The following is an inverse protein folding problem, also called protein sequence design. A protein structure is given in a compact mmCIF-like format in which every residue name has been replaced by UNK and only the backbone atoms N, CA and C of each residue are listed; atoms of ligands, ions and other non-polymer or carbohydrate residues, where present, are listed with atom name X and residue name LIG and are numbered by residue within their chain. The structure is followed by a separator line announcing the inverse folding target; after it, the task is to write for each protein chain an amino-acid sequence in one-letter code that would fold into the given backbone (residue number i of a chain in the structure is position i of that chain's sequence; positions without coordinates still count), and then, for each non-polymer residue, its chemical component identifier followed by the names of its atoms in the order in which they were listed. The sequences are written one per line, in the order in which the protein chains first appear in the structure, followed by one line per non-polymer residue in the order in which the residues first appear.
data_IF_230614322078
#
_entry.id   IF_230614322078
#
_cell.length_a   1.000
_cell.length_b   1.000
_cell.length_c   1.000
_cell.angle_alpha   90.00
_cell.angle_beta   90.00
_cell.angle_gamma   90.00
#
_symmetry.space_group_name_H-M   'P 1'
#
loop_
_entity.id
_entity.type
_entity.pdbx_description
1 polymer ?
#
# COMPACT_ATOMS: atom_id res chain seq x y z
N UNK A 1 -14.84 15.33 14.26
CA UNK A 1 -15.02 14.87 13.29
C UNK A 1 -16.76 15.29 12.97
N UNK A 2 -18.06 16.24 12.15
CA UNK A 2 -18.96 16.27 12.45
C UNK A 2 -19.38 14.50 12.30
N UNK A 3 -20.71 14.97 12.61
CA UNK A 3 -21.83 13.59 12.30
C UNK A 3 -22.10 12.68 10.76
N UNK A 4 -21.58 13.33 10.07
CA UNK A 4 -21.53 12.57 8.94
C UNK A 4 -20.62 11.97 8.89
N UNK A 5 -19.27 12.32 9.24
CA UNK A 5 -17.93 11.87 9.25
C UNK A 5 -18.14 10.72 10.50
N UNK A 6 -18.49 10.87 11.09
CA UNK A 6 -18.47 10.00 11.94
C UNK A 6 -19.24 8.70 11.52
N UNK A 7 -20.27 8.67 10.94
CA UNK A 7 -21.21 7.90 10.31
C UNK A 7 -20.41 7.09 9.36
N UNK A 8 -19.97 7.44 8.60
CA UNK A 8 -19.14 7.11 7.40
C UNK A 8 -17.96 6.57 7.83
N UNK A 9 -17.03 6.95 8.69
CA UNK A 9 -16.17 6.28 9.49
C UNK A 9 -16.62 4.42 10.14
N UNK A 10 -17.60 4.98 10.83
CA UNK A 10 -18.57 3.22 11.31
C UNK A 10 -18.50 2.81 10.32
N UNK A 11 -19.40 3.35 9.18
CA UNK A 11 -19.81 2.19 7.93
C UNK A 11 -18.17 1.80 7.57
N UNK A 12 -17.32 2.38 7.30
CA UNK A 12 -16.36 1.66 6.89
C UNK A 12 -15.25 0.86 8.20
N UNK A 13 -15.31 0.97 9.05
CA UNK A 13 -15.33 0.35 10.02
C UNK A 13 -15.91 -1.17 10.20
N UNK A 14 -16.95 -1.30 9.94
CA UNK A 14 -18.16 -2.53 9.78
C UNK A 14 -17.78 -3.37 8.82
N UNK A 15 -17.51 -2.47 7.57
CA UNK A 15 -17.39 -3.30 6.60
C UNK A 15 -16.32 -4.73 6.71
N UNK A 16 -16.82 -5.87 6.32
CA UNK A 16 -15.95 -7.24 6.36
C UNK A 16 -15.06 -7.45 5.10
N UNK A 17 -13.76 -7.71 5.28
CA UNK A 17 -13.12 -7.84 3.96
C UNK A 17 -12.82 -9.18 4.19
N UNK A 18 -13.36 -9.90 5.23
CA UNK A 18 -13.28 -11.60 5.66
C UNK A 18 -14.84 -11.53 4.90
N UNK A 19 -14.66 -13.14 4.26
CA UNK A 19 -16.33 -13.87 3.86
C UNK A 19 -16.07 -14.89 4.71
N UNK A 20 -16.89 -14.67 5.75
CA UNK A 20 -18.00 -15.89 6.92
C UNK A 20 -17.65 -17.65 6.41
N UNK A 21 -17.32 -17.97 4.69
CA UNK A 21 -17.65 -18.76 4.12
C UNK A 21 -16.78 -18.79 3.35
N UNK A 22 -15.73 -18.26 3.44
CA UNK A 22 -14.52 -18.53 2.67
C UNK A 22 -13.70 -19.71 3.22
N UNK A 23 -13.13 -20.43 3.00
CA UNK A 23 -12.00 -21.79 3.39
C UNK A 23 -10.63 -20.82 3.33
N UNK A 24 -10.76 -20.10 3.04
CA UNK A 24 -9.16 -18.75 2.68
C UNK A 24 -9.77 -17.26 2.69
N UNK A 25 -9.91 -17.04 4.51
CA UNK A 25 -10.74 -15.13 4.32
C UNK A 25 -8.87 -14.51 3.71
N UNK A 26 -9.91 -13.05 3.24
CA UNK A 26 -8.60 -11.96 2.93
C UNK A 26 -7.92 -11.91 3.82
N UNK A 27 -7.40 -11.70 4.76
CA UNK A 27 -6.84 -11.74 5.87
C UNK A 27 -5.69 -12.52 5.86
N UNK A 28 -6.02 -13.74 5.96
CA UNK A 28 -5.34 -14.91 5.93
C UNK A 28 -4.43 -14.97 4.65
N UNK A 29 -5.56 -14.49 3.19
CA UNK A 29 -4.51 -14.84 1.74
C UNK A 29 -3.53 -12.84 1.96
N UNK A 30 -3.78 -12.11 2.14
CA UNK A 30 -3.31 -11.06 2.88
C UNK A 30 -1.88 -11.15 3.51
N UNK A 31 -1.83 -12.18 4.84
CA UNK A 31 -0.76 -12.52 5.53
C UNK A 31 -0.19 -13.52 5.01
N UNK A 32 -0.33 -14.57 4.02
CA UNK A 32 0.81 -15.25 3.41
C UNK A 32 1.37 -14.10 2.15
N UNK A 33 0.59 -13.66 1.36
CA UNK A 33 1.05 -12.57 0.60
C UNK A 33 2.24 -11.80 0.74
N UNK A 34 2.06 -11.02 2.30
CA UNK A 34 3.24 -9.86 2.67
C UNK A 34 3.95 -10.33 3.48
N UNK A 35 3.76 -11.78 3.97
CA UNK A 35 4.58 -12.86 4.83
C UNK A 35 4.40 -11.90 6.55
N UNK A 36 3.14 -11.64 6.75
CA UNK A 36 2.96 -10.91 7.84
C UNK A 36 2.11 -12.09 9.09
N UNK A 37 2.59 -11.23 10.04
CA UNK A 37 1.96 -12.29 11.49
C UNK A 37 0.45 -11.59 11.33
N UNK A 38 -0.84 -12.62 12.22
CA UNK A 38 -2.06 -12.53 11.99
C UNK A 38 -2.23 -10.95 12.77
N UNK A 39 -1.34 -10.74 14.03
CA UNK A 39 -1.63 -9.42 14.19
C UNK A 39 -1.49 -8.01 13.69
N UNK A 40 -0.19 -8.43 12.79
CA UNK A 40 -0.02 -7.00 12.06
C UNK A 40 -0.94 -7.24 10.66
N UNK A 41 -1.32 -7.51 10.20
CA UNK A 41 -2.11 -7.69 9.18
C UNK A 41 -3.58 -7.42 9.61
N UNK A 42 -4.07 -7.71 10.95
CA UNK A 42 -5.23 -7.01 11.56
C UNK A 42 -5.12 -5.48 11.73
N UNK A 43 -3.81 -5.11 11.73
CA UNK A 43 -3.69 -3.84 12.77
C UNK A 43 -3.21 -2.92 10.97
N UNK A 44 -2.62 -3.46 9.84
CA UNK A 44 -2.60 -2.96 8.65
C UNK A 44 -3.93 -2.75 8.07
N UNK A 45 -4.96 -3.28 8.03
CA UNK A 45 -6.54 -3.52 7.91
C UNK A 45 -7.11 -2.38 8.36
N UNK A 46 -6.78 -1.97 9.79
CA UNK A 46 -7.44 -1.24 10.39
C UNK A 46 -6.65 0.45 9.91
N UNK A 47 -5.45 0.36 9.52
CA UNK A 47 -4.92 1.60 9.24
C UNK A 47 -5.46 1.72 7.82
N UNK A 48 -5.72 0.60 6.72
CA UNK A 48 -6.40 0.85 5.46
C UNK A 48 -7.63 1.52 5.89
N UNK A 49 -8.57 1.01 6.27
CA UNK A 49 -9.89 2.05 6.97
C UNK A 49 -9.94 3.12 7.05
N UNK A 50 -8.78 3.23 8.06
CA UNK A 50 -8.75 5.04 8.56
C UNK A 50 -8.42 5.66 7.19
N UNK A 51 -7.09 5.19 6.88
CA UNK A 51 -6.68 5.42 5.00
C UNK A 51 -7.77 5.98 4.44
N UNK A 52 -8.55 5.12 4.36
CA UNK A 52 -9.85 5.21 3.24
C UNK A 52 -10.57 6.37 3.16
N UNK A 53 -11.29 6.60 4.71
CA UNK A 53 -11.80 7.62 5.42
C UNK A 53 -11.25 9.44 5.17
N UNK A 54 -10.03 9.10 5.37
CA UNK A 54 -9.09 10.32 5.18
C UNK A 54 -9.21 10.53 3.61
N UNK A 55 -8.99 9.89 2.57
CA UNK A 55 -9.43 10.20 1.60
C UNK A 55 -10.70 10.73 0.80
N UNK A 56 -11.64 10.22 1.75
CA UNK A 56 -12.99 10.92 1.69
C UNK A 56 -13.49 11.79 2.20
N UNK A 57 -13.02 12.41 3.47
CA UNK A 57 -13.00 13.68 3.81
C UNK A 57 -12.26 14.76 3.40
N UNK A 58 -10.91 14.67 3.25
CA UNK A 58 -9.91 15.39 2.32
C UNK A 58 -10.47 16.15 0.91
N UNK A 59 -11.16 15.32 0.47
CA UNK A 59 -11.25 15.84 -1.25
C UNK A 59 -10.27 16.31 -1.83
N UNK A 60 -8.76 15.60 -1.84
CA UNK A 60 -8.05 15.64 -2.27
C UNK A 60 -7.30 14.46 -2.55
N UNK A 61 -6.12 13.98 -3.11
CA UNK A 61 -5.62 12.79 -3.43
C UNK A 61 -4.70 12.98 -2.29
N UNK A 62 -4.41 11.31 -1.76
CA UNK A 62 -3.59 11.32 -0.58
C UNK A 62 -3.02 9.89 -0.66
N UNK A 63 -1.71 10.09 -0.11
CA UNK A 63 -1.04 8.92 -0.55
C UNK A 63 -0.77 7.95 0.82
N UNK A 64 -0.77 6.55 1.15
CA UNK A 64 -0.69 5.97 2.37
C UNK A 64 0.55 5.48 2.43
N UNK A 65 0.94 5.10 3.25
CA UNK A 65 2.17 4.19 3.60
C UNK A 65 2.35 3.22 2.68
N UNK A 66 3.48 2.16 2.64
CA UNK A 66 3.66 1.10 1.64
C UNK A 66 2.57 0.10 2.17
N UNK A 67 2.53 -0.19 3.73
CA UNK A 67 1.84 -1.63 3.98
C UNK A 67 0.84 -0.81 3.62
N UNK A 68 -0.19 0.02 3.65
CA UNK A 68 -1.50 0.33 4.00
C UNK A 68 -1.84 0.43 2.80
N UNK A 69 -0.90 0.65 1.16
CA UNK A 69 -0.91 0.79 -0.17
C UNK A 69 -1.17 -0.61 -0.53
N UNK A 70 -0.31 -1.70 0.34
CA UNK A 70 -0.52 -3.25 0.14
C UNK A 70 -2.04 -3.76 0.69
N UNK A 71 -2.30 -3.25 1.35
CA UNK A 71 -3.46 -3.53 1.60
C UNK A 71 -5.07 -3.25 0.92
N UNK A 72 -4.66 -2.12 0.27
CA UNK A 72 -5.81 -1.49 -0.67
C UNK A 72 -5.65 -1.92 -2.46
N UNK A 73 -4.50 -2.15 -2.51
CA UNK A 73 -4.19 -3.18 -3.56
C UNK A 73 -4.68 -4.15 -4.19
N UNK A 74 -4.58 -5.05 -2.64
CA UNK A 74 -5.43 -6.63 -2.64
C UNK A 74 -6.59 -6.60 -2.43
N UNK A 75 -7.13 -5.45 -2.13
CA UNK A 75 -8.55 -5.04 -1.77
C UNK A 75 -9.19 -4.88 -3.58
N UNK A 76 -8.41 -4.35 -4.08
CA UNK A 76 -8.82 -4.25 -5.43
C UNK A 76 -8.49 -5.40 -6.23
N UNK A 77 -8.26 -6.30 -5.75
CA UNK A 77 -8.35 -7.62 -6.57
C UNK A 77 -9.24 -8.20 -6.42
N UNK A 78 -10.43 -8.06 -5.53
CA UNK A 78 -11.67 -8.68 -5.01
C UNK A 78 -12.88 -7.88 -5.56
N UNK A 79 -12.95 -7.74 -6.68
CA UNK A 79 -13.88 -6.74 -7.35
C UNK A 79 -14.57 -6.29 -7.34
N UNK A 80 -15.82 -7.35 -6.59
CA UNK A 80 -17.10 -6.96 -6.14
C UNK A 80 -17.46 -6.57 -4.89
N UNK A 81 -16.21 -7.10 -3.97
CA UNK A 81 -15.93 -6.63 -2.52
C UNK A 81 -15.80 -5.06 -2.72
N UNK A 82 -14.89 -4.98 -3.52
CA UNK A 82 -14.28 -3.63 -3.67
C UNK A 82 -15.52 -2.34 -4.39
N UNK A 83 -15.84 -3.04 -5.37
CA UNK A 83 -16.32 -1.99 -6.64
C UNK A 83 -17.95 -1.67 -6.52
N UNK A 84 -18.44 -2.94 -5.92
CA UNK A 84 -19.88 -2.94 -5.89
C UNK A 84 -20.01 -2.64 -4.78
N UNK A 85 -19.88 -3.35 -3.44
CA UNK A 85 -19.94 -3.11 -2.16
C UNK A 85 -19.11 -2.19 -1.22
N UNK A 86 -17.64 -1.82 -1.39
CA UNK A 86 -17.61 -0.92 -0.49
C UNK A 86 -17.42 0.47 -1.26
N UNK A 87 -17.03 0.55 -2.30
CA UNK A 87 -17.24 1.53 -2.91
C UNK A 87 -18.53 2.68 -3.09
N UNK A 88 -19.58 1.36 -3.76
CA UNK A 88 -20.71 1.54 -4.37
C UNK A 88 -21.59 1.75 -3.16
N UNK A 89 -22.23 1.04 -2.04
CA UNK A 89 -23.05 0.86 -0.57
C UNK A 89 -22.53 1.41 0.10
N UNK A 90 -20.97 1.32 0.59
CA UNK A 90 -20.58 1.97 1.78
C UNK A 90 -19.86 3.37 1.40
N UNK A 91 -19.15 3.66 0.61
CA UNK A 91 -18.45 4.89 -0.02
C UNK A 91 -19.30 6.15 -0.28
N UNK A 92 -20.70 5.05 -1.43
CA UNK A 92 -21.10 6.03 -2.27
C UNK A 92 -20.73 6.86 -3.58
N UNK A 93 -19.36 6.50 -3.37
CA UNK A 93 -18.72 6.89 -4.49
C UNK A 93 -17.28 6.17 -5.31
N UNK A 94 -17.03 6.05 -6.46
CA UNK A 94 -15.52 5.60 -6.71
C UNK A 94 -13.89 6.39 -6.09
N UNK A 95 -13.58 5.07 -5.99
CA UNK A 95 -12.36 5.25 -5.31
C UNK A 95 -11.27 4.47 -6.52
N UNK A 96 -10.53 5.56 -6.86
CA UNK A 96 -9.76 4.83 -7.86
C UNK A 96 -8.36 4.87 -7.30
N UNK A 97 -7.28 3.44 -7.78
CA UNK A 97 -6.12 3.97 -7.27
C UNK A 97 -5.33 4.26 -8.68
N UNK A 98 -4.66 4.95 -8.46
CA UNK A 98 -3.99 5.31 -10.46
C UNK A 98 -2.30 4.27 -10.06
N UNK A 99 -2.09 4.30 -10.83
CA UNK A 99 -0.78 3.43 -11.01
C UNK A 99 0.48 5.23 -11.21
N UNK A 100 1.57 5.08 -10.50
CA UNK A 100 2.34 6.02 -10.56
C UNK A 100 3.19 5.73 -12.10
N UNK A 101 3.33 7.31 -12.97
CA UNK A 101 3.78 7.62 -13.80
C UNK A 101 5.49 7.13 -13.90
N UNK A 102 6.19 7.07 -12.85
CA UNK A 102 7.28 7.60 -12.67
C UNK A 102 8.23 8.65 -12.75
N UNK A 103 9.25 8.89 -11.88
CA UNK A 103 9.90 10.38 -12.33
C UNK A 103 10.62 10.57 -11.04
N UNK A 104 11.13 11.70 -11.19
CA UNK A 104 11.39 12.80 -9.57
C UNK A 104 10.13 13.57 -9.41
N UNK A 105 9.96 13.97 -10.48
CA UNK A 105 8.50 15.03 -10.06
C UNK A 105 7.20 14.50 -9.52
N UNK A 106 7.29 13.02 -9.88
CA UNK A 106 6.24 12.39 -9.09
C UNK A 106 5.94 11.67 -7.97
N UNK A 107 7.73 11.87 -7.75
CA UNK A 107 8.25 11.07 -6.20
C UNK A 107 8.25 12.21 -5.49
N UNK A 108 8.63 13.74 -5.91
CA UNK A 108 8.25 14.63 -4.79
C UNK A 108 6.51 14.92 -4.65
N UNK A 109 6.10 14.82 -5.60
CA UNK A 109 4.06 14.84 -5.54
C UNK A 109 3.85 13.73 -4.39
N UNK A 110 4.13 12.65 -4.99
CA UNK A 110 3.93 11.71 -3.33
C UNK A 110 4.39 11.81 -2.21
N UNK A 111 5.44 12.49 -2.19
CA UNK A 111 6.39 12.71 -1.18
C UNK A 111 5.42 14.15 0.17
N UNK A 112 4.50 14.90 -0.86
CA UNK A 112 4.22 16.02 -0.54
C UNK A 112 2.75 15.36 -0.15
N UNK A 113 2.11 14.69 -0.99
CA UNK A 113 0.45 14.37 -0.78
C UNK A 113 0.54 13.14 0.45
N UNK A 114 1.67 12.28 1.04
CA UNK A 114 2.40 11.72 1.88
C UNK A 114 2.14 12.41 3.45
N UNK A 115 2.76 13.22 3.61
CA UNK A 115 2.90 14.44 4.38
C UNK A 115 1.77 15.41 4.57
N UNK A 116 0.57 15.18 4.09
CA UNK A 116 -0.62 15.72 4.02
C UNK A 116 -1.23 14.69 4.91
N UNK A 117 -1.30 13.46 4.35
CA UNK A 117 -2.05 12.02 4.67
C UNK A 117 -1.61 11.89 5.63
N UNK A 118 -0.36 11.91 7.09
CA UNK A 118 -0.17 12.32 8.28
C UNK A 118 -0.39 12.95 8.87
N UNK A 119 -0.46 14.25 8.02
CA UNK A 119 -1.56 15.86 9.20
C UNK A 119 -2.89 15.58 9.22
N UNK A 120 -3.44 15.28 8.34
CA UNK A 120 -5.00 14.23 8.83
C UNK A 120 -5.24 13.65 9.41
N UNK A 121 -4.28 12.31 9.33
CA UNK A 121 -3.86 11.35 10.56
C UNK A 121 -3.89 11.93 11.58
N UNK A 122 -3.11 12.95 11.76
CA UNK A 122 -3.03 13.13 13.20
C UNK A 122 -4.04 13.65 13.77
N UNK A 123 -4.90 15.03 12.90
CA UNK A 123 -6.13 15.64 12.95
C UNK A 123 -7.28 14.50 13.71
N UNK A 124 -7.43 13.76 12.73
CA UNK A 124 -8.93 12.54 13.01
C UNK A 124 -8.26 11.38 14.28
N UNK A 125 -6.80 10.96 14.15
CA UNK A 125 -6.78 9.86 15.08
C UNK A 125 -5.45 9.88 15.91
N UNK A 126 -4.93 10.83 16.15
CA UNK A 126 -3.76 11.20 16.52
C UNK A 126 -2.30 10.78 16.58
N UNK A 127 -1.31 10.53 16.68
CA UNK A 127 -0.05 9.92 16.16
C UNK A 127 -0.06 8.53 15.83
N UNK A 128 -0.15 8.39 14.48
CA UNK A 128 -0.39 7.27 13.84
C UNK A 128 0.94 6.41 13.98
N UNK A 129 0.96 4.82 13.94
CA UNK A 129 1.92 3.42 14.57
C UNK A 129 3.10 3.52 13.44
N UNK A 130 4.24 3.78 13.71
CA UNK A 130 4.96 3.79 12.89
C UNK A 130 5.88 2.57 12.26
N UNK A 131 5.37 1.84 12.72
CA UNK A 131 5.88 0.43 12.08
C UNK A 131 4.84 0.08 10.79
N UNK A 132 3.29 0.94 10.83
CA UNK A 132 2.86 0.43 9.85
C UNK A 132 2.92 2.08 9.21
N UNK A 133 2.96 3.19 9.60
CA UNK A 133 3.29 4.74 8.81
C UNK A 133 4.80 4.93 8.49
N UNK A 134 5.64 4.42 8.23
CA UNK A 134 6.82 4.30 7.80
C UNK A 134 6.60 5.47 6.52
N UNK A 135 7.93 6.13 6.43
CA UNK A 135 8.36 6.50 5.02
C UNK A 135 8.58 5.27 4.23
N UNK A 136 7.63 6.44 2.99
CA UNK A 136 7.77 5.19 1.64
C UNK A 136 9.40 5.40 1.10
N UNK A 137 9.73 3.52 1.13
CA UNK A 137 10.88 3.23 1.05
C UNK A 137 11.01 3.68 -0.45
N UNK A 138 11.92 4.83 -1.27
CA UNK A 138 12.44 5.42 -2.71
C UNK A 138 12.27 4.33 -3.16
N UNK A 139 11.61 4.02 -4.22
CA UNK A 139 11.80 2.72 -5.21
C UNK A 139 12.84 3.36 -6.20
N UNK A 140 13.95 2.55 -6.11
CA UNK A 140 14.65 2.83 -7.50
C UNK A 140 14.36 2.02 -8.48
N UNK A 141 14.07 3.00 -9.68
CA UNK A 141 13.79 2.32 -10.95
C UNK A 141 14.45 1.55 -11.30
N UNK A 142 15.26 0.49 -11.03
CA UNK A 142 16.33 -0.63 -10.94
C UNK A 142 15.92 -2.14 -10.48
N UNK A 143 15.17 -1.49 -9.66
CA UNK A 143 14.68 -2.56 -8.29
C UNK A 143 13.69 -3.89 -9.57
N UNK A 144 14.24 -5.09 -10.50
CA UNK A 144 13.81 -6.41 -10.78
C UNK A 144 13.16 -7.03 -9.63
N UNK A 145 12.17 -7.12 -9.61
CA UNK A 145 11.09 -8.46 -8.61
C UNK A 145 10.87 -9.51 -9.89
N UNK A 146 10.61 -10.46 -9.15
CA UNK A 146 10.53 -11.99 -9.58
C UNK A 146 9.74 -12.20 -8.65
N UNK A 147 8.82 -13.31 -8.86
CA UNK A 147 8.33 -14.29 -8.23
C UNK A 147 8.79 -15.61 -8.16
N UNK A 148 9.70 -16.22 -7.06
CA UNK A 148 10.65 -17.15 -6.67
C UNK A 148 9.61 -18.23 -5.47
N UNK A 149 9.86 -19.42 -6.07
CA UNK A 149 9.44 -20.51 -5.18
C UNK A 149 9.97 -20.65 -4.30
N UNK A 150 9.80 -20.45 -2.86
CA UNK A 150 11.05 -20.58 -2.01
C UNK A 150 10.97 -22.04 -1.34
N UNK A 151 10.32 -22.93 -1.75
CA UNK A 151 10.30 -24.49 -1.31
C UNK A 151 11.00 -25.15 -2.23
N UNK A 152 11.27 -24.21 -3.37
CA UNK A 152 12.51 -25.10 -4.77
C UNK A 152 13.85 -24.13 -4.74
N UNK A 153 13.66 -23.08 -4.14
CA UNK A 153 14.63 -22.37 -4.52
C UNK A 153 15.38 -21.33 -3.31
N UNK A 154 16.67 -20.86 -3.24
CA UNK A 154 17.03 -19.88 -2.08
C UNK A 154 17.17 -18.53 -2.75
N UNK A 155 16.74 -17.54 -2.03
CA UNK A 155 16.86 -16.17 -2.15
C UNK A 155 18.27 -16.12 -1.72
N UNK A 156 19.86 -16.43 -2.39
CA UNK A 156 21.10 -15.49 -1.70
C UNK A 156 21.27 -13.97 -2.07
N UNK A 157 21.37 -13.15 -0.90
CA UNK A 157 21.72 -11.95 -1.12
C UNK A 157 23.29 -11.83 -2.01
N UNK A 158 23.11 -10.41 -3.14
CA UNK A 158 24.68 -10.71 -3.80
C UNK A 158 25.75 -9.97 -2.77
N UNK A 159 26.72 -10.77 -3.48
CA UNK A 159 27.74 -10.75 -2.38
C UNK A 159 28.51 -9.69 -2.78
N UNK A 160 28.75 -8.15 -1.66
CA UNK A 160 29.05 -6.99 -1.68
C UNK A 160 30.38 -6.72 -2.88
N UNK A 161 31.06 -7.59 -2.87
CA UNK A 161 32.06 -7.89 -4.08
C UNK A 161 31.83 -7.82 -6.02
N UNK A 162 30.72 -8.86 -6.20
CA UNK A 162 29.83 -8.16 -7.45
C UNK A 162 29.82 -7.14 -7.54
N UNK A 163 29.54 -6.26 -6.99
CA UNK A 163 28.57 -4.97 -7.45
C UNK A 163 29.71 -3.93 -7.86
N UNK A 164 30.94 -4.18 -7.95
CA UNK A 164 31.99 -3.37 -8.12
C UNK A 164 32.47 -3.47 -9.49
N UNK A 165 32.20 -5.10 -10.15
CA UNK A 165 32.58 -5.44 -11.39
C UNK A 165 31.59 -4.91 -12.48
N UNK A 166 29.98 -4.81 -12.12
CA UNK A 166 29.08 -4.45 -12.96
C UNK A 166 28.97 -3.39 -13.03
N UNK A 167 29.68 -2.23 -12.32
CA UNK A 167 30.01 -0.97 -13.08
C UNK A 167 30.95 -0.52 -13.68
N UNK A 168 32.33 -1.35 -13.90
CA UNK A 168 33.35 -0.96 -14.79
C UNK A 168 32.92 -1.79 -16.12
N UNK A 169 32.59 -2.59 -16.46
CA UNK A 169 31.80 -3.10 -17.74
C UNK A 169 30.69 -1.99 -17.98
N UNK A 170 29.43 -1.65 -17.85
CA UNK A 170 28.82 -0.54 -18.18
C UNK A 170 29.80 0.50 -18.84
N UNK A 171 30.71 1.12 -18.87
CA UNK A 171 31.49 2.10 -18.58
C UNK A 171 32.39 1.82 -20.24
N UNK A 172 32.15 0.64 -20.77
CA UNK A 172 33.00 0.23 -21.81
C UNK A 172 32.01 0.26 -22.86
N UNK A 173 30.94 -0.19 -22.88
CA UNK A 173 29.88 -0.39 -24.06
C UNK A 173 29.67 1.65 -24.21
N UNK A 174 29.29 2.16 -23.86
CA UNK A 174 28.79 3.74 -24.52
C UNK A 174 30.47 4.36 -24.80
N UNK A 175 31.08 4.24 -25.40
CA UNK A 175 32.13 4.83 -25.71
C UNK A 175 32.25 4.82 -27.51
N UNK A 176 31.85 4.05 -28.41
CA UNK A 176 31.74 3.66 -29.54
C UNK A 176 30.38 3.76 -29.98
N UNK A 177 29.63 4.68 -30.01
CA UNK A 177 28.84 4.90 -31.45
C UNK A 177 28.29 6.69 -31.20
#
# INVERSE_FOLDING_TARGET
MTPEQQNLYVQICQFELDQPSAYLPFSAKLAWEYQWTGIYTYRAIQEYKKFVFLVMVAGQTLSPPTTVDRVWHFHLLYTQSYWDKFCGEVLNRPLHHLPSIGGKEEGLKYHQQYCQTLELYRRYFGPPPSDIWNLPKVKTESASFQWVDRHQYWIIPQPRILRTFQTLVSRFIHRKL
#
